data_IF_277342315056
#
_entry.id   IF_277342315056
#
_cell.length_a   1.000
_cell.length_b   1.000
_cell.length_c   1.000
_cell.angle_alpha   90.00
_cell.angle_beta   90.00
_cell.angle_gamma   90.00
#
_symmetry.space_group_name_H-M   'P 1'
#
loop_
_entity.id
_entity.type
_entity.pdbx_description
1 polymer ?
#
# COMPACT_ATOMS: atom_id res chain seq x y z
N UNK A 1 70.32 40.03 -11.74
CA UNK A 1 69.23 39.46 -12.42
C UNK A 1 68.68 37.96 -11.83
N UNK A 2 67.59 38.18 -10.90
CA UNK A 2 67.34 37.11 -9.77
C UNK A 2 66.20 36.97 -10.90
N UNK A 3 65.37 35.42 -11.00
CA UNK A 3 64.48 34.75 -11.26
C UNK A 3 64.08 33.99 -9.82
N UNK A 4 62.83 35.10 -9.78
CA UNK A 4 61.58 34.32 -8.61
C UNK A 4 61.16 32.86 -9.21
N UNK A 5 60.96 32.31 -8.55
CA UNK A 5 60.19 30.75 -9.19
C UNK A 5 59.44 30.80 -8.27
N UNK A 6 57.78 31.13 -9.11
CA UNK A 6 56.83 30.80 -8.41
C UNK A 6 56.30 29.46 -8.29
N UNK A 7 56.50 28.64 -7.74
CA UNK A 7 55.54 27.32 -7.06
C UNK A 7 54.45 27.24 -6.73
N UNK A 8 53.23 26.96 -7.58
CA UNK A 8 52.39 27.03 -7.70
C UNK A 8 51.53 25.73 -6.92
N UNK A 9 51.43 25.55 -5.69
CA UNK A 9 50.92 24.34 -4.99
C UNK A 9 49.09 24.43 -5.41
N UNK A 10 49.00 23.41 -6.05
CA UNK A 10 47.79 22.84 -6.45
C UNK A 10 47.02 21.82 -5.30
N UNK A 11 46.02 22.30 -4.49
CA UNK A 11 45.77 21.42 -3.68
C UNK A 11 44.42 20.88 -3.95
N UNK A 12 45.09 19.41 -4.16
CA UNK A 12 43.94 18.28 -4.59
C UNK A 12 42.86 18.34 -3.42
N UNK A 13 41.78 18.70 -3.89
CA UNK A 13 40.75 18.17 -2.52
C UNK A 13 40.37 17.02 -3.28
N UNK A 14 40.82 15.78 -2.35
CA UNK A 14 40.00 14.51 -2.98
C UNK A 14 38.77 14.68 -2.52
N UNK A 15 37.72 14.73 -3.04
CA UNK A 15 36.12 14.79 -2.86
C UNK A 15 35.77 13.18 -2.34
N UNK A 16 35.90 12.52 -1.10
CA UNK A 16 35.60 11.01 -0.61
C UNK A 16 34.12 11.00 -1.29
N UNK A 17 34.17 9.65 -1.98
CA UNK A 17 32.55 9.63 -2.41
C UNK A 17 31.42 9.10 -0.72
N UNK A 18 31.10 9.74 -0.57
CA UNK A 18 30.05 9.53 0.78
C UNK A 18 28.84 8.72 0.20
N UNK A 19 29.62 7.30 0.83
CA UNK A 19 29.13 5.95 0.73
C UNK A 19 27.40 6.51 1.42
N UNK A 20 26.50 6.81 0.65
CA UNK A 20 25.36 6.53 1.13
C UNK A 20 25.01 5.36 2.29
N UNK A 21 24.36 5.54 3.21
CA UNK A 21 24.35 4.48 4.70
C UNK A 21 23.30 4.14 3.98
N UNK A 22 22.86 2.44 3.68
CA UNK A 22 21.89 1.91 3.40
C UNK A 22 20.83 2.05 4.67
N UNK A 23 20.15 2.32 4.50
CA UNK A 23 19.04 2.00 5.62
C UNK A 23 19.13 0.79 5.73
N UNK A 24 18.26 0.48 7.12
CA UNK A 24 17.90 -0.86 7.69
C UNK A 24 16.55 -1.25 7.96
N UNK A 25 16.20 -2.12 7.34
CA UNK A 25 14.56 -2.20 7.23
C UNK A 25 14.70 -3.51 7.90
N UNK A 26 14.25 -3.40 9.19
CA UNK A 26 13.84 -5.00 9.75
C UNK A 26 12.14 -5.19 10.00
N UNK A 27 11.72 -6.56 10.68
CA UNK A 27 9.92 -6.63 11.24
C UNK A 27 10.56 -7.67 12.62
N UNK A 28 9.53 -6.74 13.12
CA UNK A 28 9.17 -7.30 14.72
C UNK A 28 8.68 -8.73 14.27
N UNK A 29 8.57 -9.37 15.35
CA UNK A 29 7.76 -11.10 15.67
C UNK A 29 6.22 -10.92 15.09
N UNK A 30 5.45 -11.54 14.68
CA UNK A 30 3.91 -11.51 14.47
C UNK A 30 3.32 -11.59 15.81
N UNK A 31 2.45 -10.66 15.85
CA UNK A 31 1.80 -10.75 17.14
C UNK A 31 0.24 -10.98 16.46
N UNK A 32 -0.61 -12.03 16.92
CA UNK A 32 -1.87 -12.05 16.50
C UNK A 32 -2.92 -11.35 17.82
N UNK A 33 -3.45 -10.93 16.48
CA UNK A 33 -4.46 -9.46 17.23
C UNK A 33 -6.01 -9.87 17.21
N UNK A 34 -6.99 -9.25 17.88
CA UNK A 34 -8.09 -9.24 16.73
C UNK A 34 -8.69 -7.85 16.22
N UNK A 35 -8.77 -7.99 15.72
CA UNK A 35 -9.63 -6.65 14.58
C UNK A 35 -10.65 -6.34 14.45
N UNK A 36 -11.48 -5.35 14.28
CA UNK A 36 -13.45 -5.16 14.69
C UNK A 36 -13.53 -4.49 12.88
N UNK A 37 -14.29 -5.61 13.14
CA UNK A 37 -14.87 -6.07 11.50
C UNK A 37 -16.46 -4.99 11.13
N UNK A 38 -16.79 -4.41 12.43
CA UNK A 38 -18.10 -3.79 12.52
C UNK A 38 -18.33 -2.83 13.36
N UNK A 39 -19.39 -1.90 13.44
CA UNK A 39 -19.62 -1.07 14.12
C UNK A 39 -19.87 -1.74 15.54
N UNK A 40 -20.12 -2.41 16.06
CA UNK A 40 -20.39 -3.50 16.84
C UNK A 40 -19.14 -3.86 17.44
N UNK A 41 -18.59 -4.56 18.64
CA UNK A 41 -17.60 -5.12 19.23
C UNK A 41 -17.63 -6.88 19.55
N UNK A 42 -18.86 -7.17 18.74
CA UNK A 42 -19.03 -8.58 19.00
C UNK A 42 -18.76 -9.27 17.89
N UNK A 43 -18.24 -8.50 16.48
CA UNK A 43 -17.59 -8.62 15.02
C UNK A 43 -16.21 -8.68 15.06
N UNK A 44 -15.50 -9.71 15.32
CA UNK A 44 -13.88 -9.60 15.31
C UNK A 44 -13.50 -11.00 14.79
N UNK A 45 -12.05 -10.58 13.87
CA UNK A 45 -11.34 -11.48 12.73
C UNK A 45 -10.22 -11.59 13.72
N UNK A 46 -9.42 -12.35 13.22
CA UNK A 46 -8.09 -12.80 13.72
C UNK A 46 -7.27 -12.05 12.82
N UNK A 47 -6.27 -11.60 12.91
CA UNK A 47 -5.48 -10.83 12.03
C UNK A 47 -3.64 -10.70 12.46
N UNK A 48 -2.71 -10.91 11.88
CA UNK A 48 -1.55 -11.18 12.56
C UNK A 48 -1.06 -9.98 12.10
N UNK A 49 -0.30 -8.95 13.28
CA UNK A 49 0.55 -8.05 13.01
C UNK A 49 1.81 -7.82 13.27
N UNK A 50 3.21 -6.94 12.40
CA UNK A 50 4.15 -7.01 12.98
C UNK A 50 4.68 -5.50 12.82
N UNK A 51 5.55 -5.11 13.65
CA UNK A 51 6.11 -3.35 13.63
C UNK A 51 7.14 -3.80 12.18
N UNK A 52 7.16 -2.74 11.56
CA UNK A 52 8.07 -2.08 10.36
C UNK A 52 9.06 -1.50 11.36
N UNK A 53 10.13 -1.42 11.48
CA UNK A 53 11.63 -0.89 11.75
C UNK A 53 12.32 -0.80 10.53
N UNK A 54 12.42 0.97 11.01
CA UNK A 54 13.31 1.83 9.74
C UNK A 54 14.99 1.98 10.60
N UNK A 55 15.86 1.58 10.66
CA UNK A 55 17.18 1.85 11.78
C UNK A 55 16.95 1.68 13.21
N UNK A 56 15.81 0.70 13.56
CA UNK A 56 16.06 0.30 14.69
C UNK A 56 14.47 0.72 15.28
N UNK A 57 14.00 1.99 14.53
CA UNK A 57 12.70 2.94 15.07
C UNK A 57 11.49 2.33 14.48
N UNK A 58 10.73 2.00 14.98
CA UNK A 58 9.43 1.61 14.88
C UNK A 58 8.63 2.97 13.99
N UNK A 59 8.27 1.97 12.63
CA UNK A 59 7.85 3.36 11.45
C UNK A 59 5.95 3.39 11.41
N UNK A 60 5.74 1.84 11.60
CA UNK A 60 4.40 1.39 11.41
C UNK A 60 3.89 -0.43 11.79
N UNK A 61 2.78 -0.30 11.80
CA UNK A 61 2.35 -2.04 11.66
C UNK A 61 2.06 -2.33 10.84
N UNK A 62 2.01 -3.81 9.94
CA UNK A 62 1.99 -3.97 8.86
C UNK A 62 1.15 -5.48 8.78
N UNK A 63 0.53 -5.26 7.61
CA UNK A 63 -0.11 -6.94 7.95
C UNK A 63 0.58 -7.79 6.25
N UNK A 64 0.50 -8.72 6.47
CA UNK A 64 1.01 -9.96 5.20
C UNK A 64 2.40 -10.05 5.38
N UNK A 65 2.74 -10.48 3.77
CA UNK A 65 4.00 -10.06 3.32
C UNK A 65 3.81 -8.80 2.16
N UNK A 66 5.53 -8.04 2.36
CA UNK A 66 5.76 -7.45 1.34
C UNK A 66 5.75 -7.83 0.02
N UNK A 67 5.01 -6.78 -0.83
CA UNK A 67 5.19 -7.02 -2.46
C UNK A 67 6.53 -6.53 -2.94
N UNK A 68 7.62 -7.02 -3.54
CA UNK A 68 8.71 -6.31 -4.35
C UNK A 68 8.22 -5.54 -4.77
N UNK A 69 8.39 -4.17 -5.23
CA UNK A 69 8.19 -3.62 -6.75
C UNK A 69 9.98 -3.41 -7.58
N UNK A 70 10.51 -3.34 -7.06
CA UNK A 70 12.40 -3.00 -7.63
C UNK A 70 12.86 -3.45 -6.18
N UNK A 71 14.15 -3.62 -6.08
CA UNK A 71 15.13 -3.98 -5.16
C UNK A 71 15.42 -3.34 -4.38
N UNK A 72 14.86 -1.66 -4.65
CA UNK A 72 14.86 -0.79 -4.10
C UNK A 72 13.44 -0.59 -2.90
N UNK A 73 12.26 -0.87 -3.69
CA UNK A 73 11.16 -0.30 -3.59
C UNK A 73 10.00 -1.47 -3.15
N UNK A 74 9.22 -1.87 -2.04
CA UNK A 74 8.06 -2.37 -1.83
C UNK A 74 6.73 -1.87 -1.10
N UNK A 75 6.03 -2.94 -1.54
CA UNK A 75 4.52 -2.13 -0.97
C UNK A 75 4.19 -3.18 0.24
N UNK A 76 3.54 -2.63 1.28
CA UNK A 76 3.04 -3.71 2.28
C UNK A 76 1.72 -2.91 3.07
N UNK A 77 0.78 -3.73 3.43
CA UNK A 77 -0.42 -3.63 3.99
C UNK A 77 0.02 -3.44 5.38
N UNK A 78 -0.93 -1.71 5.99
CA UNK A 78 -0.80 -1.42 6.73
C UNK A 78 -1.79 -1.74 7.80
N UNK A 79 -1.52 -1.76 8.86
CA UNK A 79 -2.41 -2.34 10.23
C UNK A 79 -2.62 -1.00 11.29
N UNK A 80 -3.13 -0.46 11.82
CA UNK A 80 -3.07 0.83 12.79
C UNK A 80 -4.10 0.31 14.03
N UNK A 81 -3.57 1.02 15.58
CA UNK A 81 -4.26 0.89 16.30
C UNK A 81 -5.09 2.35 16.90
N UNK A 82 -6.52 2.15 17.09
CA UNK A 82 -6.78 3.15 17.87
C UNK A 82 -7.12 3.49 19.69
N UNK A 83 -7.15 4.13 20.13
CA UNK A 83 -8.12 3.84 21.60
C UNK A 83 -9.35 4.36 21.21
N UNK A 84 -10.40 3.57 21.63
CA UNK A 84 -11.72 4.07 21.19
C UNK A 84 -12.54 4.31 22.77
N UNK A 85 -11.83 4.96 23.79
CA UNK A 85 -11.68 5.28 25.12
C UNK A 85 -12.18 6.37 24.87
N UNK A 86 -13.64 6.64 25.47
CA UNK A 86 -14.66 7.47 25.58
C UNK A 86 -14.04 9.06 26.41
N UNK A 87 -14.03 10.24 25.98
CA UNK A 87 -13.62 11.40 26.87
C UNK A 87 -14.00 11.02 28.40
N UNK A 88 -15.28 10.78 29.17
CA UNK A 88 -15.50 10.60 30.44
C UNK A 88 -14.61 9.34 30.57
N UNK A 89 -13.87 8.71 30.26
CA UNK A 89 -13.31 7.45 30.79
C UNK A 89 -11.75 7.30 30.73
N UNK A 90 -11.21 8.89 30.41
CA UNK A 90 -9.76 9.69 30.39
C UNK A 90 -8.94 8.99 31.45
N UNK A 91 -9.32 8.77 32.38
CA UNK A 91 -8.42 8.06 33.54
C UNK A 91 -8.67 6.52 34.35
N UNK A 92 -9.29 5.56 33.37
CA UNK A 92 -8.69 4.36 32.55
C UNK A 92 -7.82 3.87 31.59
N UNK A 93 -8.09 2.65 32.31
CA UNK A 93 -6.90 1.74 31.02
C UNK A 93 -7.27 1.90 29.57
N UNK A 94 -6.43 2.41 28.67
CA UNK A 94 -6.67 2.64 27.16
C UNK A 94 -7.23 1.22 26.38
N UNK A 95 -8.42 1.45 25.71
CA UNK A 95 -9.23 0.65 25.08
C UNK A 95 -8.46 -0.04 23.64
N UNK A 96 -7.12 -0.42 23.45
CA UNK A 96 -7.00 -0.51 22.00
C UNK A 96 -7.64 -1.43 20.89
N UNK A 97 -8.40 -0.92 19.66
CA UNK A 97 -8.57 -1.54 18.97
C UNK A 97 -7.80 -1.73 17.59
N UNK A 98 -7.73 -2.90 17.15
CA UNK A 98 -6.97 -2.94 15.80
C UNK A 98 -7.58 -2.57 14.72
N UNK A 99 -7.19 -2.32 13.35
CA UNK A 99 -8.12 -1.97 12.14
C UNK A 99 -6.90 -2.25 10.89
N UNK A 100 -7.28 -2.82 9.93
CA UNK A 100 -6.70 -2.78 8.53
C UNK A 100 -6.77 -1.06 8.03
N UNK A 101 -5.47 -0.32 7.61
CA UNK A 101 -5.59 0.32 6.81
C UNK A 101 -5.17 0.08 5.54
N UNK A 102 -4.57 0.97 4.48
CA UNK A 102 -4.55 1.32 3.19
C UNK A 102 -2.95 0.54 2.84
N UNK A 103 -2.10 0.87 2.26
CA UNK A 103 -0.82 0.63 1.93
C UNK A 103 0.13 1.12 1.97
N UNK A 104 1.23 0.95 2.77
CA UNK A 104 2.86 1.92 2.45
C UNK A 104 3.58 1.28 1.50
N UNK A 105 4.25 2.57 0.98
CA UNK A 105 5.31 2.44 -0.05
C UNK A 105 6.75 2.33 1.29
N UNK A 106 7.99 1.46 0.88
CA UNK A 106 9.01 1.77 1.61
C UNK A 106 10.16 1.50 0.78
N UNK A 107 10.88 2.61 0.56
CA UNK A 107 12.24 2.69 -0.07
C UNK A 107 13.37 2.64 0.64
N UNK A 108 14.19 1.13 0.20
CA UNK A 108 15.41 0.65 1.13
C UNK A 108 16.06 2.03 0.88
N UNK A 109 16.29 2.66 0.13
CA UNK A 109 17.16 3.20 -0.16
C UNK A 109 17.34 4.88 0.83
N UNK A 110 16.05 5.15 0.87
CA UNK A 110 15.84 6.29 1.43
C UNK A 110 15.48 6.06 3.18
N UNK A 111 14.69 5.01 3.27
CA UNK A 111 14.39 4.65 4.59
C UNK A 111 13.18 5.18 4.64
N UNK A 112 12.40 5.75 3.39
CA UNK A 112 11.02 6.56 3.95
C UNK A 112 10.41 5.57 3.65
N UNK A 113 8.98 5.85 4.42
CA UNK A 113 7.63 5.07 4.38
C UNK A 113 6.80 6.14 4.59
N UNK A 114 6.10 5.77 3.24
CA UNK A 114 4.81 7.16 2.95
C UNK A 114 3.13 6.24 2.28
N UNK A 115 2.63 6.46 2.30
CA UNK A 115 0.89 6.16 2.03
C UNK A 115 1.08 6.39 0.19
N UNK A 116 0.86 5.37 -0.29
CA UNK A 116 0.17 5.94 -1.50
C UNK A 116 -0.68 6.28 -1.85
N UNK A 117 -1.89 7.14 -2.75
CA UNK A 117 -2.91 7.77 -3.13
C UNK A 117 -3.16 6.67 -4.38
N UNK A 118 -4.40 5.41 -3.11
CA UNK A 118 -5.05 4.92 -3.73
C UNK A 118 -6.73 5.29 -4.47
N UNK A 119 -7.26 5.67 -5.49
CA UNK A 119 -8.63 6.11 -5.51
C UNK A 119 -9.31 5.09 -5.03
N UNK A 120 -10.19 5.68 -4.65
CA UNK A 120 -11.61 4.66 -3.94
C UNK A 120 -11.84 3.53 -3.48
N UNK A 121 -10.26 3.46 -2.82
CA UNK A 121 -9.67 2.65 -1.95
C UNK A 121 -10.09 2.46 -0.48
N UNK A 122 -10.91 0.99 -0.08
CA UNK A 122 -11.34 1.02 1.18
C UNK A 122 -11.11 0.11 2.32
N UNK A 123 -10.06 0.20 3.23
CA UNK A 123 -9.62 -0.48 4.01
C UNK A 123 -10.49 -1.99 4.14
N UNK A 124 -11.91 -1.40 4.48
CA UNK A 124 -13.01 -3.23 4.81
C UNK A 124 -13.03 -3.91 3.47
N UNK A 125 -13.31 -2.68 2.59
CA UNK A 125 -13.77 -3.48 1.21
C UNK A 125 -13.11 -3.82 0.16
N UNK A 126 -12.26 -3.11 -0.14
CA UNK A 126 -10.95 -3.65 -1.07
C UNK A 126 -10.22 -4.78 -0.87
N UNK A 127 -9.67 -5.20 -1.79
CA UNK A 127 -8.83 -6.34 -1.67
C UNK A 127 -7.63 -6.19 -3.12
N UNK A 128 -6.85 -5.67 -2.80
CA UNK A 128 -5.43 -5.28 -3.68
C UNK A 128 -4.82 -6.32 -4.11
N UNK A 129 -4.21 -6.38 -5.52
CA UNK A 129 -3.86 -7.35 -6.13
C UNK A 129 -2.52 -6.33 -6.93
N UNK A 130 -1.12 -6.88 -6.61
CA UNK A 130 -0.34 -6.19 -7.02
C UNK A 130 0.50 -6.73 -7.97
N UNK A 131 0.79 -5.93 -8.94
CA UNK A 131 2.10 -6.39 -10.37
C UNK A 131 2.67 -5.25 -10.65
N UNK A 132 3.93 -5.45 -10.49
CA UNK A 132 5.30 -4.79 -10.76
C UNK A 132 4.96 -3.21 -9.83
N UNK A 133 4.54 -2.18 -10.43
CA UNK A 133 4.03 -0.83 -9.75
C UNK A 133 2.93 -0.31 -10.16
N UNK A 134 1.94 -1.65 -10.50
CA UNK A 134 0.29 -1.42 -10.79
C UNK A 134 -0.29 -2.15 -9.62
N UNK A 135 -1.57 -1.14 -9.54
CA UNK A 135 -1.86 -2.28 -8.54
C UNK A 135 -3.53 -2.56 -8.83
N UNK A 136 -4.28 -3.41 -8.87
CA UNK A 136 -5.75 -3.96 -9.19
C UNK A 136 -6.50 -3.80 -7.67
N UNK A 137 -7.60 -2.99 -7.84
CA UNK A 137 -9.16 -3.44 -6.91
C UNK A 137 -10.12 -3.24 -7.52
N UNK A 138 -11.13 -3.62 -6.15
CA UNK A 138 -12.22 -3.12 -6.26
C UNK A 138 -12.41 -1.83 -5.42
N UNK A 139 -12.88 -0.64 -5.21
CA UNK A 139 -12.84 0.48 -5.28
C UNK A 139 -14.56 0.50 -4.41
N UNK A 140 -14.58 1.80 -3.50
CA UNK A 140 -15.83 2.25 -3.36
C UNK A 140 -16.29 3.40 -3.42
N UNK A 141 -17.27 3.94 -4.06
CA UNK A 141 -17.37 5.85 -3.91
C UNK A 141 -17.77 6.01 -1.85
N UNK A 142 -17.27 6.86 -1.92
CA UNK A 142 -17.13 7.82 -0.97
C UNK A 142 -18.78 8.11 0.00
N UNK A 143 -19.50 7.48 -1.12
CA UNK A 143 -21.15 7.36 -0.34
C UNK A 143 -21.38 6.24 -0.20
N UNK A 144 -20.65 5.13 -0.54
CA UNK A 144 -20.38 3.68 -0.17
C UNK A 144 -21.50 2.99 -1.44
N UNK A 145 -22.11 3.84 -2.01
CA UNK A 145 -23.45 3.02 -3.30
C UNK A 145 -22.76 2.28 -4.33
N UNK A 146 -21.16 2.74 -4.88
CA UNK A 146 -21.35 1.96 -6.01
C UNK A 146 -19.32 1.50 -6.10
N UNK A 147 -19.25 0.47 -6.41
CA UNK A 147 -18.31 -0.29 -6.98
C UNK A 147 -17.37 0.18 -8.62
N UNK A 148 -16.06 0.19 -8.21
CA UNK A 148 -15.25 0.35 -9.08
C UNK A 148 -14.18 -0.67 -9.41
N UNK A 149 -13.77 -1.14 -10.78
CA UNK A 149 -12.62 -1.54 -11.21
C UNK A 149 -11.61 -0.39 -11.06
N UNK A 150 -10.56 -0.84 -10.67
CA UNK A 150 -9.55 0.43 -10.02
C UNK A 150 -8.33 -0.09 -10.66
N UNK A 151 -7.54 -0.13 -11.52
CA UNK A 151 -5.86 0.03 -11.75
C UNK A 151 -5.26 1.34 -11.42
N UNK A 152 -4.79 1.29 -10.54
CA UNK A 152 -3.84 2.87 -10.42
C UNK A 152 -2.27 1.84 -10.66
N UNK A 153 -1.43 3.31 -10.61
CA UNK A 153 0.04 2.79 -10.76
C UNK A 153 0.64 3.91 -9.44
N UNK A 154 1.91 3.44 -8.68
CA UNK A 154 2.49 4.01 -8.30
C UNK A 154 2.88 5.72 -8.54
N UNK A 155 2.91 6.76 -7.94
CA UNK A 155 3.53 7.76 -8.20
C UNK A 155 2.32 8.69 -9.29
N UNK A 156 1.26 7.97 -9.40
CA UNK A 156 0.23 8.51 -10.39
C UNK A 156 -1.02 9.13 -9.34
N UNK A 157 -1.35 10.28 -10.18
CA UNK A 157 -2.65 10.74 -9.28
C UNK A 157 -3.44 10.56 -10.13
N UNK A 158 -3.87 9.74 -11.39
CA UNK A 158 -4.99 9.42 -11.70
C UNK A 158 -5.29 7.97 -12.39
N UNK A 159 -6.13 6.91 -11.54
CA UNK A 159 -6.52 6.04 -11.94
C UNK A 159 -5.77 5.37 -13.65
N UNK A 160 -5.34 4.08 -13.88
CA UNK A 160 -5.28 3.89 -15.49
C UNK A 160 -6.65 3.55 -15.51
N UNK A 161 -7.66 2.79 -14.60
CA UNK A 161 -8.65 1.90 -14.91
C UNK A 161 -9.49 2.66 -13.76
N UNK A 162 -10.74 2.99 -14.23
CA UNK A 162 -12.18 3.65 -12.93
C UNK A 162 -13.09 3.01 -13.70
N UNK A 163 -14.00 1.94 -13.64
CA UNK A 163 -15.04 1.45 -14.48
C UNK A 163 -16.18 0.97 -13.65
N UNK A 164 -17.17 1.83 -13.64
CA UNK A 164 -18.19 1.51 -12.40
C UNK A 164 -18.61 -0.19 -12.94
N UNK A 165 -18.88 -1.02 -12.23
CA UNK A 165 -19.38 -2.34 -11.48
C UNK A 165 -20.88 -2.27 -11.26
N UNK A 166 -21.18 -1.49 -10.71
CA UNK A 166 -22.53 -0.86 -10.16
C UNK A 166 -22.06 -0.90 -9.04
N UNK A 167 -23.61 -0.91 -8.67
CA UNK A 167 -23.99 -0.69 -6.83
C UNK A 167 -23.56 -1.39 -5.78
N UNK A 168 -22.98 -0.92 -4.71
CA UNK A 168 -22.35 -1.80 -3.77
C UNK A 168 -23.99 -2.66 -3.10
N UNK A 169 -23.28 -4.05 -3.09
CA UNK A 169 -24.57 -4.75 -2.25
C UNK A 169 -24.63 -4.40 -0.65
N UNK A 170 -25.29 -4.31 0.06
CA UNK A 170 -25.49 -4.00 1.80
C UNK A 170 -24.88 -5.11 2.41
N UNK A 171 -23.78 -5.19 1.97
CA UNK A 171 -22.90 -6.58 3.06
C UNK A 171 -22.51 -5.92 4.02
N UNK A 172 -22.17 -6.27 5.06
CA UNK A 172 -22.26 -5.91 6.64
C UNK A 172 -20.61 -6.76 6.55
N UNK A 173 -20.57 -7.77 5.44
CA UNK A 173 -19.10 -8.66 5.77
C UNK A 173 -18.18 -7.60 4.94
N UNK A 174 -16.95 -7.58 5.36
CA UNK A 174 -15.98 -7.01 4.41
C UNK A 174 -14.92 -8.14 3.49
N UNK A 175 -14.28 -7.47 2.75
CA UNK A 175 -13.93 -8.69 1.38
C UNK A 175 -14.85 -9.59 0.92
N UNK A 176 -15.90 -9.86 1.64
CA UNK A 176 -16.92 -10.64 0.41
C UNK A 176 -17.56 -10.59 -0.99
N UNK A 177 -17.28 -9.27 -1.07
CA UNK A 177 -17.78 -8.83 -2.72
C UNK A 177 -17.10 -8.87 -3.73
N UNK A 178 -15.90 -8.42 -3.95
CA UNK A 178 -15.02 -8.20 -4.47
C UNK A 178 -13.55 -9.12 -4.67
N UNK A 179 -13.48 -10.08 -4.67
CA UNK A 179 -12.01 -10.89 -4.23
C UNK A 179 -10.74 -10.23 -5.33
N UNK A 180 -9.65 -10.56 -4.51
CA UNK A 180 -8.71 -9.98 -5.14
C UNK A 180 -8.53 -9.83 -6.96
N UNK A 181 -8.33 -9.34 -7.50
CA UNK A 181 -8.50 -8.94 -9.42
C UNK A 181 -7.16 -10.26 -9.38
N UNK A 182 -7.41 -10.65 -10.76
CA UNK A 182 -6.40 -11.46 -11.02
C UNK A 182 -5.26 -11.17 -11.95
N UNK A 183 -4.24 -11.38 -12.23
CA UNK A 183 -2.97 -10.98 -13.16
C UNK A 183 -2.43 -12.07 -13.68
N UNK A 184 -2.30 -11.68 -15.09
CA UNK A 184 -1.93 -12.30 -16.11
C UNK A 184 -0.64 -11.56 -16.45
N UNK A 185 0.71 -12.17 -16.44
CA UNK A 185 1.84 -11.66 -16.92
C UNK A 185 2.03 -11.17 -18.39
N UNK A 186 1.71 -11.94 -19.09
CA UNK A 186 2.29 -12.02 -20.75
C UNK A 186 0.69 -12.38 -21.39
N UNK A 187 0.25 -11.64 -22.28
CA UNK A 187 0.22 -10.07 -22.03
C UNK A 187 -0.07 -9.52 -20.44
N UNK A 188 0.52 -8.31 -20.01
CA UNK A 188 -0.58 -8.04 -18.69
C UNK A 188 -1.41 -7.66 -19.17
N UNK A 189 -2.39 -8.78 -18.18
CA UNK A 189 -3.75 -8.23 -18.32
C UNK A 189 -4.31 -8.52 -16.80
N UNK A 190 -5.26 -7.88 -16.33
CA UNK A 190 -6.22 -7.65 -15.00
C UNK A 190 -7.38 -8.48 -15.25
N UNK A 191 -8.08 -9.28 -14.39
CA UNK A 191 -9.61 -9.32 -14.42
C UNK A 191 -10.03 -9.67 -13.23
N UNK A 192 -11.29 -8.97 -12.70
CA UNK A 192 -11.87 -8.19 -11.92
C UNK A 192 -13.09 -9.23 -12.21
N UNK A 193 -13.65 -10.04 -10.79
CA UNK A 193 -14.69 -10.61 -10.56
C UNK A 193 -15.35 -10.20 -10.03
N UNK A 194 -16.57 -9.57 -10.46
CA UNK A 194 -17.65 -8.55 -9.16
C UNK A 194 -18.48 -9.63 -9.02
N UNK A 195 -19.26 -9.48 -7.95
CA UNK A 195 -20.24 -10.40 -7.18
C UNK A 195 -21.41 -10.78 -7.87
N UNK A 196 -21.91 -9.53 -8.59
CA UNK A 196 -23.07 -9.36 -9.74
C UNK A 196 -22.65 -8.98 -10.82
N UNK A 197 -22.59 -10.01 -11.45
CA UNK A 197 -21.87 -9.58 -13.48
C UNK A 197 -20.89 -10.39 -13.73
N UNK A 198 -20.73 -10.08 -14.91
CA UNK A 198 -19.93 -10.52 -16.10
C UNK A 198 -18.47 -10.07 -15.76
N UNK A 199 -17.40 -11.21 -15.29
CA UNK A 199 -16.20 -10.77 -15.38
C UNK A 199 -15.47 -10.11 -16.47
N UNK A 200 -14.68 -8.93 -15.93
CA UNK A 200 -14.05 -7.93 -17.08
C UNK A 200 -12.31 -8.19 -16.76
N UNK A 201 -11.87 -7.67 -18.11
CA UNK A 201 -10.50 -7.65 -18.50
C UNK A 201 -10.35 -6.81 -18.56
N UNK A 202 -8.92 -6.16 -18.53
CA UNK A 202 -8.12 -4.98 -18.86
C UNK A 202 -6.91 -5.32 -18.93
N UNK A 203 -6.31 -5.58 -20.66
CA UNK A 203 -4.90 -4.82 -20.67
C UNK A 203 -4.59 -4.10 -20.53
N UNK A 204 -3.15 -4.01 -19.76
CA UNK A 204 -2.52 -2.89 -19.46
C UNK A 204 -0.94 -2.69 -20.62
N UNK A 205 -1.27 -1.75 -21.38
CA UNK A 205 -0.06 -1.40 -21.95
C UNK A 205 0.77 -0.35 -21.64
N UNK A 206 1.80 -0.02 -20.99
CA UNK A 206 2.41 1.11 -20.73
C UNK A 206 1.59 1.63 -19.50
N UNK A 207 1.52 2.97 -19.97
CA UNK A 207 0.50 3.93 -19.16
C UNK A 207 -1.42 3.84 -19.11
N UNK A 208 -1.50 2.96 -20.08
CA UNK A 208 -2.98 3.15 -20.89
C UNK A 208 -3.66 1.56 -20.11
N UNK A 209 -4.57 1.08 -20.73
CA UNK A 209 -5.85 0.47 -20.27
C UNK A 209 -6.50 0.37 -21.32
N UNK A 210 -6.54 -0.77 -22.07
CA UNK A 210 -7.94 -1.33 -22.90
C UNK A 210 -8.83 -2.05 -22.15
N UNK A 211 -9.78 -2.32 -22.61
CA UNK A 211 -11.27 -3.09 -22.32
C UNK A 211 -10.27 -4.73 -23.53
N UNK A 212 -10.16 -5.78 -22.28
CA UNK A 212 -10.08 -7.06 -23.72
C UNK A 212 -11.78 -7.68 -23.80
N UNK A 213 -12.25 -7.95 -25.03
CA UNK A 213 -13.45 -7.67 -25.77
C UNK A 213 -13.32 -9.36 -24.92
N UNK A 214 -14.74 -9.65 -24.49
CA UNK A 214 -15.04 -11.33 -24.21
C UNK A 214 -14.68 -12.51 -25.67
N UNK A 215 -13.96 -13.28 -25.70
CA UNK A 215 -14.16 -14.33 -26.15
C UNK A 215 -15.86 -15.21 -25.77
#
# INVERSE_FOLDING_TARGET
>A
MGRVARSIFILFLAASPGFARQHQITWGKWLPVKWFVGPTDDKVQPMNVRALYVDGQVKDFTLGQPYDITDQLFVVRRAYRLNDQLPQDANKVPHWKWQRAGWLVVDRSSGRVSEPKLPDFDPFYSVASWYRDYVAYCGISDDGEKVFAVVAQLGRKKPIVRQDLGAAANSDTPDSECPAPAWQRNPARVTFQPPSGKSLSFSIRGHSAGVSGEQ
#
